data_IF_537428899439
#
_entry.id   IF_537428899439
#
_cell.length_a   1.000
_cell.length_b   1.000
_cell.length_c   1.000
_cell.angle_alpha   90.00
_cell.angle_beta   90.00
_cell.angle_gamma   90.00
#
_symmetry.space_group_name_H-M   'P 1'
#
loop_
_entity.id
_entity.type
_entity.pdbx_description
1 polymer ?
#
# COMPACT_ATOMS: atom_id res chain seq x y z
N UNK A 1 -8.42 -17.38 -13.82
CA UNK A 1 -7.40 -16.63 -12.93
C UNK A 1 -8.30 -15.29 -13.09
N UNK A 2 -8.69 -15.01 -12.42
CA UNK A 2 -9.49 -13.50 -11.90
C UNK A 2 -8.82 -12.51 -11.64
N UNK A 3 -8.16 -11.25 -12.56
CA UNK A 3 -7.01 -10.05 -12.21
C UNK A 3 -7.89 -9.37 -11.03
N UNK A 4 -6.76 -8.58 -10.28
CA UNK A 4 -7.58 -7.61 -9.54
C UNK A 4 -8.17 -6.35 -9.36
N UNK A 5 -9.00 -6.04 -8.79
CA UNK A 5 -9.34 -4.72 -9.72
C UNK A 5 -9.39 -3.67 -8.74
N UNK A 6 -8.73 -2.64 -9.53
CA UNK A 6 -8.31 -1.55 -8.89
C UNK A 6 -9.31 -0.46 -8.41
N UNK A 7 -9.23 0.32 -7.78
CA UNK A 7 -7.77 0.76 -6.87
C UNK A 7 -7.73 -0.61 -5.13
N UNK A 8 -5.95 -1.00 -5.33
CA UNK A 8 -5.76 -1.91 -4.75
C UNK A 8 -5.01 -1.20 -3.06
N UNK A 9 -5.77 -1.37 -2.32
CA UNK A 9 -5.30 -0.85 -0.71
C UNK A 9 -4.21 -1.89 -0.22
N UNK A 10 -3.07 -1.30 -0.13
CA UNK A 10 -1.81 -1.92 0.83
C UNK A 10 -1.89 -1.45 2.00
N UNK A 11 -1.45 -2.51 3.16
CA UNK A 11 -1.29 -1.70 4.71
C UNK A 11 0.19 -2.80 4.55
N UNK A 12 1.16 -1.49 5.11
CA UNK A 12 2.27 -2.10 5.64
C UNK A 12 2.31 -2.51 6.91
N UNK A 13 2.78 -3.56 7.55
CA UNK A 13 2.63 -4.57 8.72
C UNK A 13 3.28 -3.70 9.20
N UNK A 14 4.58 -2.59 9.38
CA UNK A 14 5.02 -2.22 10.63
C UNK A 14 4.83 -0.92 11.19
N UNK A 15 3.86 -0.55 10.36
CA UNK A 15 3.33 1.32 10.56
C UNK A 15 1.92 1.21 10.54
N UNK A 16 0.72 0.04 10.49
CA UNK A 16 -0.16 -0.05 9.72
C UNK A 16 -0.73 1.13 8.97
N UNK A 17 0.15 1.24 8.33
CA UNK A 17 -0.11 2.48 6.88
C UNK A 17 -1.07 2.21 5.83
N UNK A 18 -2.26 2.37 5.57
CA UNK A 18 -2.89 1.90 4.48
C UNK A 18 -2.77 2.86 3.21
N UNK A 19 -2.25 2.64 1.91
CA UNK A 19 -2.62 3.26 1.10
C UNK A 19 -3.03 2.57 -0.08
N UNK A 20 -4.04 3.44 -1.49
CA UNK A 20 -4.91 3.16 -2.11
C UNK A 20 -4.21 3.29 -3.38
N UNK A 21 -3.71 2.38 -4.11
CA UNK A 21 -3.50 2.15 -5.44
C UNK A 21 -4.16 2.03 -6.51
N UNK A 22 -4.15 3.40 -7.63
CA UNK A 22 -5.49 2.94 -8.70
C UNK A 22 -4.24 2.50 -9.84
N UNK A 23 -3.40 2.28 -9.95
CA UNK A 23 -2.81 1.33 -10.60
C UNK A 23 -1.73 0.07 -10.57
N UNK A 24 -1.20 -0.87 -11.26
CA UNK A 24 -0.31 -1.72 -10.73
C UNK A 24 1.24 -0.82 -10.94
N UNK A 25 1.12 -0.01 -11.77
CA UNK A 25 2.12 0.74 -12.18
C UNK A 25 2.72 1.81 -10.80
N UNK A 26 1.63 2.89 -10.60
CA UNK A 26 1.54 3.04 -9.63
C UNK A 26 1.90 2.35 -7.87
N UNK A 27 1.69 0.92 -7.86
CA UNK A 27 2.26 -0.02 -7.16
C UNK A 27 4.32 0.09 -7.17
N UNK A 28 4.36 -0.93 -8.11
CA UNK A 28 5.68 -0.75 -8.85
C UNK A 28 6.42 0.02 -8.82
N UNK A 29 6.59 1.09 -8.26
CA UNK A 29 6.87 2.40 -8.42
C UNK A 29 6.96 3.14 -7.20
N UNK A 30 6.20 2.19 -5.79
CA UNK A 30 6.15 3.09 -4.69
C UNK A 30 6.99 1.99 -3.49
N UNK A 31 6.48 0.68 -3.89
CA UNK A 31 6.50 -0.75 -3.27
C UNK A 31 7.96 -0.78 -3.24
N UNK A 32 8.92 -1.50 -2.45
CA UNK A 32 9.93 -2.12 -2.78
C UNK A 32 9.87 -3.45 -2.97
N UNK A 33 10.49 -4.32 -3.48
CA UNK A 33 10.50 -5.61 -3.91
C UNK A 33 11.16 -6.37 -3.36
N UNK A 34 11.83 -5.80 -1.96
CA UNK A 34 12.75 -6.60 -0.87
C UNK A 34 10.88 -6.83 0.05
N UNK A 35 10.43 -5.24 0.43
CA UNK A 35 9.42 -5.52 1.54
C UNK A 35 8.68 -6.31 1.11
N UNK A 36 8.06 -6.74 -0.64
CA UNK A 36 7.29 -7.55 -1.13
C UNK A 36 7.56 -8.95 -0.77
N UNK A 37 9.06 -9.28 -0.87
CA UNK A 37 9.45 -10.43 -0.69
C UNK A 37 9.58 -11.09 0.53
N UNK A 38 9.56 -10.18 1.40
CA UNK A 38 9.56 -10.38 2.88
C UNK A 38 8.30 -10.40 3.32
N UNK A 39 7.26 -10.42 2.52
CA UNK A 39 5.85 -10.04 2.92
C UNK A 39 5.22 -9.12 4.31
N UNK A 40 6.48 -8.01 4.00
CA UNK A 40 5.78 -6.96 4.73
C UNK A 40 4.38 -6.31 4.46
N UNK A 41 3.88 -6.51 3.21
CA UNK A 41 2.84 -6.22 2.85
C UNK A 41 1.26 -7.08 2.69
N UNK A 42 0.18 -6.58 3.34
CA UNK A 42 -1.08 -7.23 3.21
C UNK A 42 -1.75 -6.05 1.80
N UNK A 43 -2.77 -6.63 0.95
CA UNK A 43 -3.25 -5.98 -0.03
C UNK A 43 -4.67 -6.94 -0.16
N UNK A 44 -5.64 -5.66 -0.35
CA UNK A 44 -7.12 -6.39 -0.98
C UNK A 44 -7.59 -5.41 -2.12
N UNK A 45 -8.19 -5.93 -2.66
CA UNK A 45 -8.89 -5.16 -4.04
C UNK A 45 -10.13 -4.43 -3.98
N UNK A 46 -11.02 -3.56 -4.19
CA UNK A 46 -12.27 -3.05 -4.13
C UNK A 46 -13.35 -4.09 -4.05
N UNK A 47 -13.56 -5.51 -4.38
CA UNK A 47 -14.35 -6.92 -4.40
C UNK A 47 -13.97 -7.58 -2.87
N UNK A 48 -13.22 -6.34 -2.01
CA UNK A 48 -12.63 -6.95 -1.11
C UNK A 48 -11.90 -8.77 -0.44
N UNK A 49 -11.19 -8.99 -2.16
CA UNK A 49 -10.73 -10.13 -1.81
C UNK A 49 -9.00 -9.43 -1.14
N UNK A 50 -8.53 -10.55 -0.52
CA UNK A 50 -7.12 -10.60 -0.49
C UNK A 50 -6.53 -10.53 -1.52
N UNK A 51 -5.49 -9.93 -1.96
CA UNK A 51 -4.34 -10.43 -2.89
C UNK A 51 -3.30 -10.56 -2.09
N UNK A 52 -2.33 -11.77 -2.64
CA UNK A 52 -0.77 -12.02 -2.60
C UNK A 52 0.02 -10.73 -3.69
N UNK A 53 0.50 -10.57 -2.93
CA UNK A 53 1.68 -9.35 -3.48
C UNK A 53 3.31 -10.50 -3.69
N UNK A 54 3.97 -10.67 -5.16
CA UNK A 54 4.93 -11.55 -5.31
C UNK A 54 5.86 -10.60 -6.30
N UNK A 55 7.41 -10.82 -6.13
CA UNK A 55 8.24 -10.66 -7.05
C UNK A 55 8.41 -11.33 -8.02
N UNK A 56 8.54 -11.21 -9.54
CA UNK A 56 8.79 -11.50 -10.46
C UNK A 56 9.53 -11.22 -11.39
N UNK A 57 9.56 -12.29 -12.81
CA UNK A 57 10.65 -11.30 -13.83
C UNK A 57 9.85 -11.28 -15.38
N UNK A 58 9.82 -10.20 -15.97
CA UNK A 58 10.90 -9.29 -16.02
C UNK A 58 10.90 -8.20 -15.21
N UNK A 59 12.32 -7.49 -15.17
CA UNK A 59 11.72 -6.17 -14.01
C UNK A 59 11.00 -4.95 -14.17
N UNK A 60 10.86 -5.70 -15.69
CA UNK A 60 9.83 -4.06 -16.44
C UNK A 60 8.27 -4.50 -15.63
N UNK A 61 7.58 -5.61 -15.47
CA UNK A 61 6.79 -5.75 -14.81
C UNK A 61 7.15 -7.14 -13.34
N UNK A 62 7.95 -6.38 -12.31
CA UNK A 62 8.40 -6.79 -11.25
C UNK A 62 7.22 -7.47 -10.53
N UNK A 63 6.77 -6.79 -10.19
CA UNK A 63 5.12 -7.15 -9.58
C UNK A 63 4.17 -7.76 -10.11
N UNK A 64 3.50 -9.26 -9.28
CA UNK A 64 2.58 -9.67 -9.58
C UNK A 64 1.55 -9.67 -8.71
N UNK A 65 0.64 -9.45 -8.86
CA UNK A 65 -1.04 -9.55 -7.54
C UNK A 65 -1.75 -10.81 -8.42
N UNK A 66 -1.79 -11.66 -7.13
CA UNK A 66 -2.68 -12.88 -6.85
C UNK A 66 -4.10 -12.68 -6.31
N UNK A 67 -5.18 -12.78 -7.20
CA UNK A 67 -6.19 -12.38 -6.13
C UNK A 67 -6.50 -14.03 -5.34
N UNK A 68 -6.52 -13.90 -3.90
CA UNK A 68 -6.65 -15.13 -3.48
C UNK A 68 -8.52 -15.28 -2.83
N UNK A 69 -9.01 -16.70 -2.52
CA UNK A 69 -10.35 -16.63 -2.08
C UNK A 69 -10.51 -16.31 -0.66
N UNK A 70 -9.74 -15.73 -0.36
CA UNK A 70 -9.84 -15.17 0.73
C UNK A 70 -10.79 -13.83 1.11
N UNK A 71 -11.54 -13.56 1.33
CA UNK A 71 -12.59 -12.20 1.66
C UNK A 71 -12.37 -11.39 2.69
N UNK A 72 -12.25 -10.28 3.09
CA UNK A 72 -11.79 -9.57 4.48
C UNK A 72 -13.90 -9.26 4.70
N UNK A 73 -14.12 -9.21 6.24
CA UNK A 73 -15.07 -8.77 6.06
C UNK A 73 -15.47 -7.00 5.65
N UNK A 74 -16.81 -6.90 5.42
CA UNK A 74 -17.78 -5.73 4.97
C UNK A 74 -16.76 -4.44 6.43
N UNK A 75 -17.15 -4.77 7.77
CA UNK A 75 -16.27 -3.97 8.72
C UNK A 75 -15.05 -3.58 8.45
N UNK A 76 -14.05 -4.65 8.46
CA UNK A 76 -12.80 -4.16 8.48
C UNK A 76 -12.54 -3.77 7.00
N UNK A 77 -12.54 -3.86 6.21
CA UNK A 77 -12.72 -3.35 4.98
C UNK A 77 -13.08 -1.72 5.37
N UNK A 78 -13.98 -1.52 5.26
CA UNK A 78 -14.60 -0.13 5.69
C UNK A 78 -13.99 0.32 6.61
N UNK A 79 -12.71 -0.10 7.38
CA UNK A 79 -11.59 0.59 8.68
C UNK A 79 -10.68 0.44 7.59
N UNK A 80 -10.03 -0.30 7.15
CA UNK A 80 -9.00 0.01 6.05
C UNK A 80 -9.25 0.98 5.12
N UNK A 81 -10.14 1.36 4.09
CA UNK A 81 -10.82 2.06 3.53
C UNK A 81 -10.72 3.57 4.27
N UNK A 82 -11.44 3.53 5.16
CA UNK A 82 -11.17 4.67 6.21
C UNK A 82 -9.40 5.51 6.96
N UNK A 83 -8.96 4.64 6.81
CA UNK A 83 -7.22 4.75 7.68
C UNK A 83 -6.87 5.11 6.26
N UNK A 84 -7.55 4.45 4.73
CA UNK A 84 -6.88 4.78 3.29
C UNK A 84 -6.40 6.31 3.47
N UNK A 85 -4.98 6.60 2.81
CA UNK A 85 -4.44 8.07 2.60
C UNK A 85 -4.84 7.63 0.96
N UNK A 86 -6.19 8.43 0.76
CA UNK A 86 -5.93 8.79 -1.05
C UNK A 86 -4.40 8.93 -1.74
N UNK A 87 -4.34 8.85 -3.09
CA UNK A 87 -3.39 9.65 -3.92
C UNK A 87 -3.68 11.08 -4.32
N UNK A 88 -3.13 11.70 -3.54
CA UNK A 88 -3.15 12.93 -4.15
C UNK A 88 -3.10 13.51 -5.52
N UNK A 89 -3.96 13.26 -6.01
CA UNK A 89 -4.39 13.89 -7.51
C UNK A 89 -3.59 15.00 -8.10
N UNK A 90 -2.59 15.31 -9.00
CA UNK A 90 -2.13 16.66 -9.41
C UNK A 90 -0.91 16.98 -8.63
N UNK A 91 0.10 16.42 -7.98
CA UNK A 91 1.57 16.32 -7.71
C UNK A 91 2.07 15.70 -8.84
N UNK A 92 3.18 16.09 -9.45
CA UNK A 92 4.01 15.82 -10.45
C UNK A 92 4.60 14.74 -9.37
N UNK A 93 5.44 13.43 -9.89
CA UNK A 93 5.93 12.23 -9.35
C UNK A 93 7.64 12.64 -8.62
N UNK A 94 7.99 13.83 -8.94
CA UNK A 94 9.70 14.13 -8.52
C UNK A 94 9.16 15.04 -7.13
N UNK A 95 8.67 15.65 -7.03
CA UNK A 95 8.68 16.88 -6.10
C UNK A 95 7.77 15.92 -4.18
N UNK A 96 7.13 14.54 -4.65
CA UNK A 96 6.61 13.80 -3.40
C UNK A 96 7.48 13.08 -2.53
N UNK A 97 8.62 12.76 -2.68
CA UNK A 97 9.67 12.51 -2.05
C UNK A 97 10.28 13.84 -0.82
N UNK A 98 10.25 14.47 -1.23
CA UNK A 98 10.95 15.64 -0.39
C UNK A 98 9.74 16.24 1.15
N UNK A 99 8.57 16.19 0.17
CA UNK A 99 7.57 16.38 1.78
C UNK A 99 7.34 15.65 2.37
N UNK A 100 7.65 14.20 2.15
CA UNK A 100 7.31 13.16 2.78
C UNK A 100 8.57 12.62 3.81
N UNK A 101 10.03 12.98 3.73
CA UNK A 101 11.35 13.21 4.52
C UNK A 101 10.97 13.93 5.25
N UNK A 102 10.35 15.16 5.33
CA UNK A 102 10.16 16.05 5.98
C UNK A 102 8.99 16.15 7.23
N UNK A 103 8.20 15.31 6.63
CA UNK A 103 6.81 14.74 7.41
C UNK A 103 7.44 13.96 8.84
N UNK A 104 7.99 13.03 8.05
CA UNK A 104 8.97 12.15 9.40
C UNK A 104 10.17 12.96 10.62
N UNK A 105 10.02 14.48 10.10
CA UNK A 105 10.55 14.96 11.34
C UNK A 105 9.72 16.23 12.19
N UNK A 106 8.78 16.38 11.56
CA UNK A 106 8.06 16.89 12.77
C UNK A 106 6.96 16.52 13.80
N UNK A 107 6.88 15.10 13.84
CA UNK A 107 6.15 14.00 14.70
C UNK A 107 7.20 13.64 15.90
N UNK A 108 8.54 13.58 15.53
CA UNK A 108 9.48 13.78 17.08
C UNK A 108 9.75 14.80 17.98
N UNK A 109 8.81 15.81 17.91
CA UNK A 109 9.20 17.28 19.07
C UNK A 109 7.17 16.80 20.07
N UNK A 110 6.96 15.92 19.81
CA UNK A 110 5.92 16.02 21.00
C UNK A 110 5.36 14.54 21.92
N UNK A 111 6.80 13.51 22.21
CA UNK A 111 6.65 12.78 23.20
C UNK A 111 7.44 12.96 24.37
N UNK A 112 6.35 14.10 25.09
CA UNK A 112 6.47 14.42 26.66
C UNK A 112 6.06 13.56 27.22
N UNK A 113 6.53 12.57 28.40
CA UNK A 113 6.12 11.88 29.36
C UNK A 113 4.92 11.15 29.29
N UNK A 114 4.80 9.49 28.77
CA UNK A 114 4.66 8.67 30.20
C UNK A 114 4.67 7.60 29.94
N UNK A 115 5.79 6.67 29.41
CA UNK A 115 5.58 5.21 30.16
C UNK A 115 6.78 4.85 31.19
#
# INVERSE_FOLDING_TARGET
>A
MSDAVFPVYVLTKDCGDVKEFPTLAAMQHHLEAIDVENEEFEAWDTDRRRLQLAVGKPKSQWLKIIATQDQLSEEKFAELKSKSQSWPSGIPMRQRFLRWLGARFRVVKNLKANC
#
